data_IF_878413454069
#
_entry.id   IF_878413454069
#
_cell.length_a   1.000
_cell.length_b   1.000
_cell.length_c   1.000
_cell.angle_alpha   90.00
_cell.angle_beta   90.00
_cell.angle_gamma   90.00
#
_symmetry.space_group_name_H-M   'P 1'
#
loop_
_entity.id
_entity.type
_entity.pdbx_description
1 polymer ?
#
# COMPACT_ATOMS: atom_id res chain seq x y z
N UNK A 1 -2.78 18.06 53.47
CA UNK A 1 -3.06 18.18 51.90
C UNK A 1 -3.80 17.60 51.79
N UNK A 2 -4.77 17.34 50.48
CA UNK A 2 -5.18 15.95 50.12
C UNK A 2 -4.37 15.55 48.54
N UNK A 3 -4.05 14.61 48.14
CA UNK A 3 -3.43 14.04 47.19
C UNK A 3 -4.50 14.04 45.96
N UNK A 4 -3.33 14.79 44.93
CA UNK A 4 -4.13 14.94 43.94
C UNK A 4 -4.77 13.85 43.61
N UNK A 5 -6.02 13.77 42.74
CA UNK A 5 -6.87 12.89 42.28
C UNK A 5 -6.29 12.39 41.45
N UNK A 6 -5.68 12.32 40.18
CA UNK A 6 -4.74 11.56 39.54
C UNK A 6 -3.77 10.79 39.77
N UNK A 7 -2.93 10.86 41.09
CA UNK A 7 -1.69 10.26 41.45
C UNK A 7 -2.82 9.05 42.31
N UNK A 8 -3.64 9.31 43.10
CA UNK A 8 -4.96 7.93 43.54
C UNK A 8 -4.77 7.14 42.31
N UNK A 9 -5.16 7.21 40.78
CA UNK A 9 -4.65 6.59 40.14
C UNK A 9 -3.80 5.68 39.91
N UNK A 10 -2.94 7.01 39.97
CA UNK A 10 -1.94 5.91 38.99
C UNK A 10 -0.87 4.93 40.21
N UNK A 11 -1.44 5.52 41.50
CA UNK A 11 -0.64 4.81 42.79
C UNK A 11 -1.88 3.35 42.41
N UNK A 12 -3.25 3.35 42.51
CA UNK A 12 -3.53 2.22 42.62
C UNK A 12 -3.33 1.30 41.78
N UNK A 13 -3.05 1.79 40.48
CA UNK A 13 -2.64 0.89 39.05
C UNK A 13 -1.13 0.36 39.63
N UNK A 14 -0.64 1.33 40.08
CA UNK A 14 0.82 0.58 40.51
C UNK A 14 0.67 -0.30 41.53
N UNK A 15 -0.02 -0.31 42.83
CA UNK A 15 0.01 -1.58 43.54
C UNK A 15 -0.73 -2.72 43.22
N UNK A 16 -1.37 -2.75 42.13
CA UNK A 16 -2.35 -3.60 41.24
C UNK A 16 -1.38 -4.56 41.03
N UNK A 17 -0.17 -3.76 40.03
CA UNK A 17 0.79 -4.54 39.54
C UNK A 17 1.71 -5.23 40.31
N UNK A 18 2.10 -4.24 41.42
CA UNK A 18 3.32 -4.76 42.43
C UNK A 18 2.02 -6.10 43.20
N UNK A 19 1.08 -6.35 43.57
CA UNK A 19 0.16 -7.52 44.35
C UNK A 19 0.07 -8.46 43.58
N UNK A 20 0.29 -8.46 42.00
CA UNK A 20 0.08 -9.42 41.31
C UNK A 20 -1.11 -9.49 40.66
N UNK A 21 -2.27 -8.58 41.10
CA UNK A 21 -3.58 -8.45 40.69
C UNK A 21 -3.70 -7.79 39.17
N UNK A 22 -2.73 -7.37 38.19
CA UNK A 22 -2.19 -7.21 37.51
C UNK A 22 -1.54 -7.54 36.98
N UNK A 23 -0.66 -8.39 35.87
CA UNK A 23 -0.02 -8.95 35.45
C UNK A 23 0.71 -8.16 34.20
N UNK A 24 1.54 -8.43 33.44
CA UNK A 24 1.78 -7.76 32.02
C UNK A 24 1.35 -8.76 31.39
N UNK A 25 0.95 -7.49 30.57
CA UNK A 25 0.17 -7.88 29.68
C UNK A 25 -1.43 -7.52 29.53
N UNK A 26 -1.69 -7.76 30.88
CA UNK A 26 -3.49 -7.57 31.61
C UNK A 26 -3.93 -6.38 30.65
N UNK A 27 -4.83 -6.12 30.64
CA UNK A 27 -5.88 -5.23 29.80
C UNK A 27 -6.54 -4.21 31.19
N UNK A 28 -5.98 -3.11 31.29
CA UNK A 28 -6.75 -2.46 33.00
C UNK A 28 -8.14 -1.78 31.84
N UNK A 29 -9.18 -1.29 32.84
CA UNK A 29 -10.14 -1.23 33.20
C UNK A 29 -10.16 0.45 32.12
N UNK A 30 -11.30 0.31 31.42
CA UNK A 30 -11.54 1.48 30.36
C UNK A 30 -11.47 2.95 31.77
N UNK A 31 -11.41 3.83 30.53
CA UNK A 31 -11.31 5.50 31.46
C UNK A 31 -12.69 5.60 31.78
N UNK A 32 -13.79 5.04 31.56
CA UNK A 32 -15.23 5.06 31.75
C UNK A 32 -15.44 4.74 33.18
N UNK A 33 -15.08 3.52 33.50
CA UNK A 33 -15.03 2.61 34.68
C UNK A 33 -13.94 3.18 35.61
N UNK A 34 -12.94 3.44 35.18
CA UNK A 34 -11.97 4.26 36.12
C UNK A 34 -12.72 5.75 37.02
N UNK A 35 -13.22 6.34 35.92
CA UNK A 35 -13.80 7.82 36.53
C UNK A 35 -15.00 7.38 37.32
N UNK A 36 -15.95 6.63 37.24
CA UNK A 36 -16.43 6.04 37.91
C UNK A 36 -16.35 5.45 39.36
N UNK A 37 -15.47 4.65 39.09
CA UNK A 37 -14.87 3.98 40.07
C UNK A 37 -14.22 5.24 41.47
N UNK A 38 -13.42 6.37 40.99
CA UNK A 38 -13.00 7.05 41.07
C UNK A 38 -13.50 8.32 41.86
N UNK A 39 -14.71 8.52 41.12
CA UNK A 39 -15.70 9.65 41.39
C UNK A 39 -14.75 11.37 40.45
N UNK A 40 -14.36 10.71 39.58
CA UNK A 40 -13.19 11.51 39.06
C UNK A 40 -13.49 12.18 37.70
N UNK A 41 -13.26 13.03 36.97
CA UNK A 41 -13.28 13.57 35.21
C UNK A 41 -12.72 12.26 34.81
N UNK A 42 -12.86 12.08 33.66
CA UNK A 42 -12.45 11.41 32.17
C UNK A 42 -11.39 11.78 31.96
N UNK A 43 -10.90 13.19 31.99
CA UNK A 43 -9.57 14.07 31.68
C UNK A 43 -8.60 13.42 33.06
N UNK A 44 -9.31 13.44 33.58
CA UNK A 44 -8.56 12.88 35.02
C UNK A 44 -7.51 11.91 34.90
N UNK A 45 -8.76 10.74 34.68
CA UNK A 45 -8.35 9.51 34.14
C UNK A 45 -7.18 9.70 33.13
N UNK A 46 -7.36 10.26 32.08
CA UNK A 46 -6.52 10.38 30.62
C UNK A 46 -5.41 10.39 30.62
N UNK A 47 -5.00 11.70 31.94
CA UNK A 47 -4.22 12.16 32.36
C UNK A 47 -3.55 11.49 33.26
N UNK A 48 -4.01 10.61 34.19
CA UNK A 48 -3.37 9.60 35.10
C UNK A 48 -2.31 8.31 34.10
N UNK A 49 -3.56 7.86 33.29
CA UNK A 49 -2.87 6.76 32.68
C UNK A 49 -1.91 7.10 31.14
N UNK A 50 -2.00 8.34 31.09
CA UNK A 50 -0.88 9.14 30.00
C UNK A 50 0.33 9.63 30.82
N UNK A 51 0.47 9.33 31.99
CA UNK A 51 1.73 9.63 32.79
C UNK A 51 2.72 8.07 33.28
N UNK A 52 1.51 6.70 33.49
CA UNK A 52 1.91 5.74 33.22
C UNK A 52 2.61 5.06 32.05
N UNK A 53 1.63 5.56 31.14
CA UNK A 53 2.54 5.53 29.85
C UNK A 53 3.78 5.74 28.97
N UNK A 54 3.96 7.45 29.60
CA UNK A 54 5.15 7.92 30.18
C UNK A 54 6.32 7.39 30.84
N UNK A 55 6.18 6.74 31.59
CA UNK A 55 6.62 5.92 32.53
C UNK A 55 6.79 4.39 32.10
N UNK A 56 6.59 4.13 31.21
CA UNK A 56 6.80 2.94 30.39
C UNK A 56 6.05 1.57 31.19
N UNK A 57 5.10 1.84 32.27
CA UNK A 57 4.42 0.94 32.74
C UNK A 57 2.98 0.29 31.94
N UNK A 58 2.19 1.51 30.95
CA UNK A 58 1.39 1.08 30.51
C UNK A 58 1.94 1.41 29.02
N UNK A 59 0.95 0.47 28.11
CA UNK A 59 0.97 0.78 26.73
C UNK A 59 -0.89 0.49 25.99
N UNK A 60 -1.29 1.84 25.42
CA UNK A 60 -1.85 1.83 24.76
C UNK A 60 -2.16 1.68 23.38
N UNK A 61 -3.13 0.31 22.89
CA UNK A 61 -3.38 -0.25 21.76
C UNK A 61 -4.71 0.59 20.78
N UNK A 62 -4.53 1.28 20.11
CA UNK A 62 -5.74 1.84 19.33
C UNK A 62 -6.77 0.97 18.94
N UNK A 63 -8.24 1.04 19.31
CA UNK A 63 -9.56 0.28 18.92
C UNK A 63 -9.29 -1.10 20.50
N UNK A 64 -8.30 -1.14 20.92
CA UNK A 64 -8.60 -2.61 21.95
C UNK A 64 -8.34 -1.86 23.31
N UNK A 65 -7.46 -0.76 23.51
CA UNK A 65 -7.21 -0.47 25.25
C UNK A 65 -6.21 -0.16 25.81
N UNK A 66 -6.10 -0.32 27.16
CA UNK A 66 -4.51 0.27 27.50
C UNK A 66 -4.70 -1.06 28.40
N UNK A 67 -3.06 -1.55 28.26
CA UNK A 67 -2.46 -3.05 28.81
C UNK A 67 -1.38 -2.40 29.63
N UNK A 68 -1.18 -3.13 30.67
CA UNK A 68 0.49 -3.35 31.49
C UNK A 68 1.39 -3.87 30.55
N UNK A 69 2.20 -2.89 30.55
CA UNK A 69 3.66 -3.32 29.62
C UNK A 69 3.83 -4.57 29.90
N UNK A 70 3.98 -4.90 28.83
CA UNK A 70 5.37 -6.56 28.70
C UNK A 70 6.61 -6.22 27.65
N UNK A 71 7.62 -6.00 28.38
CA UNK A 71 8.91 -5.76 27.43
C UNK A 71 9.53 -6.94 27.27
N UNK A 72 8.91 -7.93 27.79
CA UNK A 72 9.64 -9.73 27.64
C UNK A 72 9.09 -9.62 26.32
N UNK A 73 7.40 -9.96 25.94
CA UNK A 73 6.44 -9.89 25.01
C UNK A 73 6.85 -9.02 24.03
N UNK A 74 6.79 -7.48 24.19
CA UNK A 74 7.45 -6.62 23.21
C UNK A 74 8.84 -7.08 22.63
N UNK A 75 10.10 -7.88 23.33
CA UNK A 75 11.40 -8.28 23.13
C UNK A 75 11.08 -9.39 21.97
N UNK A 76 10.33 -9.85 22.93
CA UNK A 76 9.95 -11.87 21.87
C UNK A 76 9.37 -11.45 20.69
N UNK A 77 8.62 -10.81 20.68
CA UNK A 77 7.51 -10.09 19.62
C UNK A 77 9.19 -8.84 18.58
N UNK A 78 9.84 -8.66 18.54
CA UNK A 78 11.05 -7.86 18.36
C UNK A 78 11.61 -8.96 17.96
N UNK A 79 11.94 -9.92 18.50
CA UNK A 79 13.07 -10.78 17.91
C UNK A 79 12.33 -11.70 17.02
N UNK A 80 11.15 -12.03 16.70
CA UNK A 80 10.40 -12.96 16.40
C UNK A 80 9.75 -12.21 14.79
N UNK A 81 9.75 -10.97 14.55
CA UNK A 81 9.96 -10.25 13.50
C UNK A 81 11.42 -10.37 12.67
N UNK A 82 11.49 -12.10 11.79
CA UNK A 82 12.51 -11.62 10.91
C UNK A 82 12.71 -9.92 10.49
N UNK A 83 14.18 -9.90 10.72
CA UNK A 83 14.75 -8.78 10.03
C UNK A 83 14.60 -8.63 8.14
N UNK A 84 13.25 -9.07 7.85
CA UNK A 84 13.33 -9.17 6.40
C UNK A 84 11.67 -8.27 5.98
N UNK A 85 11.67 -7.91 4.84
CA UNK A 85 10.76 -7.23 4.07
C UNK A 85 10.42 -8.40 2.99
N UNK A 86 9.40 -8.56 3.21
CA UNK A 86 8.73 -9.03 1.31
C UNK A 86 8.46 -8.32 0.52
N UNK A 87 9.04 -8.03 -0.61
CA UNK A 87 9.02 -7.13 -2.13
C UNK A 87 8.31 -8.43 -3.09
N UNK A 88 6.66 -7.83 -3.38
CA UNK A 88 6.11 -8.40 -4.03
C UNK A 88 6.41 -7.62 -5.58
N UNK A 89 6.78 -8.00 -6.76
CA UNK A 89 6.21 -7.50 -8.02
C UNK A 89 6.24 -8.08 -9.18
N UNK A 90 5.64 -7.50 -9.95
CA UNK A 90 5.56 -8.13 -11.21
C UNK A 90 6.52 -8.42 -12.17
N UNK A 91 7.72 -8.12 -12.09
CA UNK A 91 8.51 -8.15 -13.46
C UNK A 91 9.64 -7.70 -12.22
N UNK A 92 11.25 -8.34 -13.10
CA UNK A 92 12.48 -8.22 -12.84
C UNK A 92 13.05 -7.37 -13.48
N UNK A 93 13.36 -7.74 -14.78
CA UNK A 93 14.19 -7.57 -16.10
C UNK A 93 13.30 -6.16 -16.73
N UNK A 94 12.24 -5.56 -16.32
CA UNK A 94 11.86 -4.72 -17.16
C UNK A 94 12.51 -3.27 -17.14
N UNK A 95 12.50 -2.38 -17.92
CA UNK A 95 13.16 -1.47 -17.79
C UNK A 95 13.10 -0.52 -16.78
N UNK A 96 12.05 -0.20 -16.24
CA UNK A 96 11.83 0.63 -14.76
C UNK A 96 12.41 0.08 -13.01
N UNK A 97 12.41 -1.86 -13.32
CA UNK A 97 12.45 -2.61 -12.08
C UNK A 97 13.40 -2.61 -11.47
N UNK A 98 14.45 -2.59 -12.30
CA UNK A 98 15.79 -2.77 -11.63
C UNK A 98 16.01 -0.87 -11.14
N UNK A 99 15.69 -0.47 -11.54
CA UNK A 99 15.66 1.17 -10.51
C UNK A 99 14.83 1.19 -10.16
N UNK A 100 14.26 0.64 -9.47
CA UNK A 100 13.15 0.70 -8.05
C UNK A 100 13.30 -0.26 -7.28
N UNK A 101 13.41 -0.90 -7.82
CA UNK A 101 13.93 -2.31 -6.87
C UNK A 101 15.55 -2.09 -5.85
N UNK A 102 16.56 -2.10 -6.49
CA UNK A 102 17.79 -1.78 -6.31
C UNK A 102 17.61 -0.77 -5.37
N UNK A 103 17.38 0.67 -5.51
CA UNK A 103 17.32 1.74 -4.42
C UNK A 103 16.78 1.01 -2.92
N UNK A 104 15.50 0.22 -3.31
CA UNK A 104 14.76 -0.40 -2.42
C UNK A 104 15.40 -1.00 -1.35
N UNK A 105 15.70 -1.77 -1.73
CA UNK A 105 16.31 -3.26 -1.06
C UNK A 105 17.98 -2.73 -0.12
N UNK A 106 18.61 -1.19 -1.15
CA UNK A 106 20.02 -1.02 -0.75
C UNK A 106 19.56 -0.04 0.73
N UNK A 107 18.51 0.60 0.68
CA UNK A 107 17.53 1.26 1.65
C UNK A 107 17.20 0.43 2.64
N UNK A 108 16.53 -0.74 2.37
CA UNK A 108 16.30 -1.31 3.47
C UNK A 108 17.75 -2.12 4.11
N UNK A 109 19.22 -2.65 3.46
CA UNK A 109 20.07 -3.17 3.77
C UNK A 109 20.37 -2.18 5.03
N UNK A 110 20.24 -0.90 4.63
CA UNK A 110 21.42 0.36 5.28
C UNK A 110 20.46 0.69 6.90
N UNK A 111 19.28 -0.08 6.87
CA UNK A 111 18.13 -0.46 7.91
C UNK A 111 18.40 -1.48 9.22
N UNK A 112 19.10 -2.54 8.17
CA UNK A 112 19.38 -3.96 9.07
C UNK A 112 18.48 -4.61 8.66
N UNK A 113 17.45 -4.23 7.45
CA UNK A 113 16.62 -5.30 7.23
C UNK A 113 16.88 -5.83 6.11
N UNK A 114 16.55 -7.33 5.89
CA UNK A 114 16.81 -7.83 4.37
C UNK A 114 15.96 -7.95 3.72
N UNK A 115 15.87 -8.28 2.16
CA UNK A 115 14.99 -8.05 1.39
C UNK A 115 14.71 -9.48 0.77
N UNK A 116 13.23 -10.06 0.99
CA UNK A 116 12.97 -11.21 0.53
C UNK A 116 11.75 -10.41 -1.26
N UNK A 117 12.55 -10.59 -2.50
CA UNK A 117 12.05 -10.43 -3.40
C UNK A 117 11.13 -11.82 -4.25
N UNK A 118 10.19 -11.88 -4.42
CA UNK A 118 9.19 -12.46 -5.18
C UNK A 118 8.35 -12.27 -6.23
N UNK A 119 8.24 -13.18 -7.49
CA UNK A 119 8.01 -12.53 -8.49
C UNK A 119 6.26 -12.86 -8.96
N UNK A 120 5.40 -12.10 -9.28
CA UNK A 120 4.39 -12.42 -9.95
C UNK A 120 3.86 -12.97 -11.48
N UNK A 121 4.95 -11.81 -12.14
CA UNK A 121 4.75 -11.90 -13.37
C UNK A 121 3.14 -11.49 -13.76
N UNK A 122 2.47 -10.43 -12.75
CA UNK A 122 1.13 -9.82 -13.30
C UNK A 122 -0.04 -11.56 -13.30
N UNK A 123 0.17 -12.66 -12.18
CA UNK A 123 -0.74 -13.21 -12.47
C UNK A 123 -1.23 -13.54 -11.25
N UNK A 124 -2.38 -13.48 -11.51
CA UNK A 124 -3.81 -13.69 -10.43
C UNK A 124 -3.54 -14.94 -9.43
N UNK A 125 -3.14 -16.15 -10.01
CA UNK A 125 -2.71 -17.01 -9.29
C UNK A 125 -1.79 -17.43 -8.81
N UNK A 126 -0.29 -16.91 -8.93
CA UNK A 126 0.92 -16.44 -8.64
C UNK A 126 0.62 -15.67 -7.54
N UNK A 127 0.12 -14.57 -7.39
CA UNK A 127 -0.03 -13.32 -6.65
C UNK A 127 -1.07 -14.45 -5.15
N UNK A 128 -2.11 -14.70 -5.52
CA UNK A 128 -2.99 -15.85 -4.68
C UNK A 128 -2.12 -16.65 -3.65
N UNK A 129 -0.90 -17.30 -4.58
CA UNK A 129 -0.24 -19.01 -3.28
C UNK A 129 0.85 -17.90 -3.10
N UNK A 130 1.45 -17.07 -3.47
CA UNK A 130 2.50 -15.83 -2.66
C UNK A 130 1.97 -15.73 -1.18
N UNK A 131 0.41 -15.11 -1.62
CA UNK A 131 -0.33 -14.42 -0.47
C UNK A 131 -0.76 -15.67 0.79
N UNK A 132 -1.42 -16.48 0.36
CA UNK A 132 -1.82 -17.88 1.07
C UNK A 132 -0.75 -18.13 2.03
N UNK A 133 0.69 -18.63 1.31
CA UNK A 133 2.18 -19.03 1.83
C UNK A 133 2.23 -17.75 3.14
N UNK A 134 2.18 -16.70 2.63
CA UNK A 134 2.29 -16.13 3.86
C UNK A 134 1.61 -16.02 4.92
N UNK A 135 0.55 -16.34 5.07
CA UNK A 135 -0.85 -16.25 5.67
C UNK A 135 -0.50 -17.72 6.56
N UNK A 136 -0.44 -19.28 5.53
CA UNK A 136 -0.12 -20.53 6.31
C UNK A 136 1.60 -20.32 7.31
N UNK A 137 2.28 -19.52 6.78
CA UNK A 137 3.83 -19.96 7.15
C UNK A 137 3.72 -18.85 8.56
N UNK A 138 2.35 -18.16 8.99
CA UNK A 138 2.38 -17.11 9.85
C UNK A 138 3.18 -16.19 10.18
N UNK A 139 3.68 -15.49 8.70
CA UNK A 139 4.82 -14.60 8.75
C UNK A 139 4.78 -13.42 8.96
N UNK A 140 5.04 -12.64 10.01
CA UNK A 140 4.72 -11.33 10.18
C UNK A 140 6.32 -10.06 9.45
N UNK A 141 6.53 -10.66 8.43
CA UNK A 141 7.33 -9.53 7.87
C UNK A 141 6.38 -8.84 7.00
N UNK A 142 6.70 -7.57 6.89
CA UNK A 142 6.14 -6.14 6.30
C UNK A 142 6.33 -6.65 4.81
N UNK A 143 4.95 -6.20 4.26
CA UNK A 143 4.63 -6.61 2.48
C UNK A 143 4.78 -5.02 1.87
N UNK A 144 6.13 -5.22 0.79
CA UNK A 144 5.64 -3.99 0.13
C UNK A 144 5.20 -4.58 -1.43
N UNK A 145 4.15 -4.53 -2.13
CA UNK A 145 3.88 -4.95 -2.99
C UNK A 145 3.59 -4.48 -4.02
N UNK A 146 3.26 -4.76 -5.51
CA UNK A 146 3.04 -4.26 -6.86
C UNK A 146 1.68 -5.22 -6.79
N UNK A 147 0.68 -4.01 -6.89
CA UNK A 147 -0.33 -4.54 -7.22
C UNK A 147 -0.66 -5.22 -8.52
N UNK A 148 -0.99 -7.21 -8.75
CA UNK A 148 -1.42 -7.50 -9.97
C UNK A 148 -2.54 -7.20 -10.42
N UNK A 149 -2.31 -6.93 -11.66
CA UNK A 149 -3.69 -6.52 -12.50
C UNK A 149 -4.82 -5.84 -12.18
N UNK A 150 -3.85 -4.68 -11.92
CA UNK A 150 -4.28 -3.37 -10.76
C UNK A 150 -5.52 -2.44 -11.44
N UNK A 151 -6.00 -2.99 -13.10
CA UNK A 151 -7.00 -2.06 -13.71
C UNK A 151 -8.09 -3.24 -13.65
N UNK A 152 -8.31 -4.58 -13.38
CA UNK A 152 -9.32 -5.33 -13.19
C UNK A 152 -9.36 -5.62 -12.09
N UNK A 153 -10.76 -6.55 -11.40
CA UNK A 153 -11.70 -6.52 -10.44
C UNK A 153 -10.20 -7.83 -9.70
N UNK A 154 -10.09 -8.00 -8.90
CA UNK A 154 -9.00 -9.09 -8.43
C UNK A 154 -9.25 -9.74 -6.74
N UNK A 155 -9.58 -10.69 -7.13
CA UNK A 155 -10.61 -11.66 -5.73
C UNK A 155 -9.44 -11.75 -4.98
N UNK A 156 -8.27 -11.34 -5.08
CA UNK A 156 -7.32 -11.82 -3.88
C UNK A 156 -6.81 -10.61 -2.91
N UNK A 157 -8.26 -9.24 -2.87
CA UNK A 157 -7.65 -8.25 -2.38
C UNK A 157 -8.82 -8.92 -0.86
N UNK A 158 -9.28 -9.98 -0.31
CA UNK A 158 -9.77 -10.63 0.86
C UNK A 158 -8.06 -11.18 1.38
N UNK A 159 -7.55 -11.48 0.62
CA UNK A 159 -5.78 -12.45 1.39
C UNK A 159 -4.81 -11.14 2.09
N UNK A 160 -5.13 -9.64 0.97
CA UNK A 160 -4.74 -8.50 1.49
C UNK A 160 -5.16 -8.23 2.97
N UNK A 161 -6.49 -8.26 3.04
CA UNK A 161 -7.51 -8.05 4.03
C UNK A 161 -7.11 -8.97 5.34
N UNK A 162 -6.92 -10.05 4.94
CA UNK A 162 -6.45 -11.02 6.24
C UNK A 162 -5.60 -10.82 6.15
N UNK A 163 -3.73 -10.30 5.67
CA UNK A 163 -2.66 -9.56 6.36
C UNK A 163 -2.78 -9.12 7.24
N UNK A 164 -3.42 -7.60 6.57
CA UNK A 164 -3.61 -6.67 7.60
C UNK A 164 -3.94 -6.91 8.77
N UNK A 165 -5.40 -7.92 8.87
CA UNK A 165 -5.77 -8.27 9.83
C UNK A 165 -4.98 -8.92 10.94
N UNK A 166 -4.19 -9.51 10.66
CA UNK A 166 -3.09 -9.94 11.30
C UNK A 166 -1.87 -9.15 11.78
N UNK A 167 -2.12 -7.46 11.27
CA UNK A 167 -1.34 -6.69 11.96
C UNK A 167 0.03 -6.39 11.02
N UNK A 168 0.31 -7.37 9.73
CA UNK A 168 1.37 -7.31 8.41
C UNK A 168 1.38 -5.85 7.96
N UNK A 169 2.04 -4.86 8.17
CA UNK A 169 2.66 -3.59 7.25
C UNK A 169 2.84 -3.99 5.74
N UNK A 170 1.04 -3.75 5.20
CA UNK A 170 1.32 -3.44 3.65
C UNK A 170 1.44 -1.94 3.22
N UNK A 171 2.50 -2.50 1.92
CA UNK A 171 2.70 -0.48 1.20
C UNK A 171 2.76 -1.12 0.30
N UNK A 172 1.71 -0.29 -1.00
CA UNK A 172 1.74 -0.39 -2.57
C UNK A 172 2.79 0.24 -3.14
N UNK A 173 3.06 -0.27 -3.87
CA UNK A 173 3.97 0.82 -5.00
C UNK A 173 3.95 0.90 -6.77
N UNK A 174 4.00 1.55 -7.09
CA UNK A 174 3.68 1.48 -8.92
C UNK A 174 2.53 1.76 -8.67
N UNK A 175 1.56 1.10 -8.04
CA UNK A 175 0.00 0.97 -8.48
C UNK A 175 -0.50 0.83 -7.24
N UNK A 176 -1.66 0.76 -7.14
CA UNK A 176 -2.98 0.09 -5.89
C UNK A 176 -3.88 -0.38 -6.22
N UNK A 177 -4.72 -1.36 -5.24
CA UNK A 177 -6.26 -1.38 -5.32
C UNK A 177 -6.97 -0.21 -4.71
N UNK A 178 -8.20 0.25 -5.71
CA UNK A 178 -8.96 1.72 -5.43
C UNK A 178 -10.27 1.13 -3.80
N UNK A 179 -9.91 -0.48 -4.16
CA UNK A 179 -10.89 -1.27 -2.82
C UNK A 179 -10.11 -1.40 -1.68
N UNK A 180 -8.80 -0.97 -1.44
CA UNK A 180 -8.09 -1.21 -0.09
C UNK A 180 -7.69 0.14 0.19
N UNK A 181 -7.89 0.09 1.79
CA UNK A 181 -7.39 1.16 2.61
C UNK A 181 -5.85 0.98 2.71
N UNK A 182 -5.22 0.86 1.79
CA UNK A 182 -3.21 0.35 2.01
C UNK A 182 -2.60 1.80 1.76
N UNK A 183 -1.56 2.24 2.18
CA UNK A 183 -0.58 3.51 1.44
C UNK A 183 -0.17 3.19 0.52
N UNK A 184 0.10 3.82 -0.34
CA UNK A 184 1.02 3.48 -1.75
C UNK A 184 1.63 4.71 -2.15
N UNK A 185 2.88 4.50 -3.16
CA UNK A 185 3.66 5.26 -3.60
C UNK A 185 3.20 4.55 -4.99
N UNK A 186 2.48 5.79 -5.42
CA UNK A 186 2.67 5.41 -7.41
C UNK A 186 2.77 6.89 -8.15
N UNK A 187 2.51 7.05 -9.07
CA UNK A 187 2.85 8.43 -10.15
C UNK A 187 1.17 8.72 -10.21
N UNK A 188 1.13 9.98 -10.36
CA UNK A 188 -0.60 10.42 -10.78
C UNK A 188 -0.59 10.59 -12.25
N UNK A 189 -1.30 9.06 -12.79
CA UNK A 189 -0.85 9.01 -13.88
C UNK A 189 -2.16 9.37 -14.75
N UNK A 190 -3.24 9.99 -14.10
CA UNK A 190 -4.14 11.08 -14.83
C UNK A 190 -3.55 12.11 -15.31
N UNK A 191 -2.55 12.72 -14.55
CA UNK A 191 -1.38 14.21 -14.89
C UNK A 191 -0.88 13.61 -15.81
N UNK A 192 0.06 12.68 -15.77
CA UNK A 192 1.11 11.65 -17.04
C UNK A 192 0.55 11.93 -18.33
N UNK A 193 -0.89 10.86 -17.92
CA UNK A 193 -1.53 10.94 -19.52
C UNK A 193 -2.05 12.52 -20.13
N UNK A 194 -2.49 13.16 -19.55
CA UNK A 194 -2.69 14.15 -19.74
C UNK A 194 -1.38 15.61 -20.05
N UNK A 195 -0.56 15.52 -19.68
CA UNK A 195 0.67 16.28 -19.97
C UNK A 195 0.99 15.80 -20.92
N UNK A 196 1.54 14.25 -21.25
CA UNK A 196 1.66 13.71 -22.31
C UNK A 196 0.76 14.02 -23.79
N UNK A 197 -0.57 13.99 -23.75
CA UNK A 197 -1.13 14.73 -24.91
C UNK A 197 -1.42 15.94 -24.84
N UNK A 198 -1.35 16.93 -24.05
CA UNK A 198 -1.22 18.41 -23.92
C UNK A 198 0.24 18.73 -24.82
N UNK A 199 0.84 18.09 -24.36
CA UNK A 199 2.32 18.44 -25.07
C UNK A 199 2.38 18.15 -26.37
N UNK A 200 1.23 16.67 -27.13
CA UNK A 200 1.48 17.21 -28.90
C UNK A 200 0.23 18.00 -29.16
N UNK A 201 -0.90 18.17 -28.35
CA UNK A 201 -1.83 19.45 -29.08
C UNK A 201 -1.07 20.49 -29.18
N UNK A 202 -0.31 20.84 -28.00
CA UNK A 202 0.52 22.27 -28.18
C UNK A 202 1.62 21.80 -29.62
N UNK A 203 2.23 21.01 -30.19
CA UNK A 203 2.56 20.69 -31.12
C UNK A 203 1.92 20.82 -32.34
N UNK A 204 0.70 21.07 -32.57
CA UNK A 204 -0.42 21.12 -33.12
C UNK A 204 -0.59 19.78 -34.16
N UNK A 205 -0.94 18.71 -33.26
CA UNK A 205 -1.99 17.59 -33.84
C UNK A 205 -3.35 17.75 -33.60
N UNK A 206 -4.09 17.10 -34.34
CA UNK A 206 -5.22 16.97 -33.86
C UNK A 206 -5.84 15.72 -34.10
N UNK A 207 -5.08 14.54 -34.46
CA UNK A 207 -5.27 13.44 -34.69
C UNK A 207 -3.97 12.89 -33.86
N UNK A 208 -4.77 12.34 -32.81
CA UNK A 208 -4.00 11.65 -32.01
C UNK A 208 -4.40 10.30 -31.18
N UNK A 209 -3.53 9.36 -31.38
CA UNK A 209 -3.82 7.90 -31.02
C UNK A 209 -3.36 7.94 -29.49
N UNK A 210 -3.87 6.87 -29.18
CA UNK A 210 -3.85 6.28 -27.61
C UNK A 210 -3.37 4.87 -27.79
N UNK A 211 -2.46 4.86 -26.97
CA UNK A 211 -1.99 2.80 -26.89
C UNK A 211 -1.81 2.81 -25.03
N UNK A 212 -2.88 2.24 -24.56
CA UNK A 212 -2.94 1.71 -23.14
C UNK A 212 -3.28 0.56 -22.55
N UNK A 213 -3.28 0.52 -20.92
CA UNK A 213 -2.54 -0.98 -20.83
C UNK A 213 -4.55 -1.12 -19.94
N UNK A 214 -5.10 -2.32 -20.41
CA UNK A 214 -6.31 -2.77 -19.71
C UNK A 214 -6.33 -3.38 -18.91
N UNK A 215 -5.33 -4.05 -18.39
CA UNK A 215 -4.72 -5.29 -17.04
C UNK A 215 -4.08 -4.26 -15.99
N UNK A 216 -3.72 -3.07 -16.09
CA UNK A 216 -2.90 -2.11 -14.98
C UNK A 216 -4.29 -0.90 -14.42
N UNK A 217 -3.91 -0.42 -13.63
CA UNK A 217 -4.61 0.80 -13.04
C UNK A 217 -3.62 1.78 -13.79
N UNK A 218 -2.52 1.93 -13.83
CA UNK A 218 -2.08 3.49 -14.55
C UNK A 218 -2.37 3.52 -15.90
N UNK A 219 -2.31 1.85 -16.69
CA UNK A 219 -3.37 2.22 -18.18
C UNK A 219 -4.29 3.07 -18.40
N UNK A 220 -5.34 2.78 -17.35
CA UNK A 220 -6.50 3.39 -17.58
C UNK A 220 -6.83 4.78 -16.69
N UNK A 221 -5.95 5.25 -16.37
CA UNK A 221 -5.93 6.50 -15.22
C UNK A 221 -5.05 7.33 -16.19
N UNK A 222 -4.29 6.75 -17.32
CA UNK A 222 -3.24 7.34 -18.05
C UNK A 222 -4.28 7.63 -19.55
N UNK A 223 -5.14 7.02 -19.76
CA UNK A 223 -6.36 7.30 -20.38
C UNK A 223 -7.24 7.65 -20.15
N UNK A 224 -8.05 7.99 -18.80
CA UNK A 224 -8.31 9.42 -18.23
C UNK A 224 -7.70 10.69 -18.61
N UNK A 225 -6.72 11.00 -18.71
CA UNK A 225 -5.76 11.69 -18.52
C UNK A 225 -5.41 12.33 -20.05
N UNK A 226 -5.61 11.12 -21.32
CA UNK A 226 -6.10 11.43 -22.71
C UNK A 226 -6.76 12.08 -23.12
N UNK A 227 -7.85 11.57 -22.31
CA UNK A 227 -9.71 12.18 -22.54
C UNK A 227 -9.84 13.53 -21.98
N UNK A 228 -9.38 13.70 -21.11
CA UNK A 228 -9.50 15.23 -20.59
C UNK A 228 -8.50 16.41 -21.09
N UNK A 229 -7.25 15.80 -21.89
CA UNK A 229 -6.57 16.65 -22.29
C UNK A 229 -6.95 17.09 -23.81
N UNK A 230 -8.00 15.95 -24.39
CA UNK A 230 -8.55 15.99 -25.51
C UNK A 230 -10.10 16.61 -26.01
N UNK A 231 -10.63 16.71 -25.05
CA UNK A 231 -11.98 17.09 -24.32
C UNK A 231 -11.65 18.80 -24.04
N UNK A 232 -10.56 19.20 -23.26
CA UNK A 232 -10.03 20.37 -23.15
C UNK A 232 -9.90 21.08 -23.90
N UNK A 233 -9.40 20.57 -25.17
CA UNK A 233 -8.97 21.03 -26.41
C UNK A 233 -9.93 21.24 -27.45
N UNK A 234 -10.97 20.58 -27.42
CA UNK A 234 -12.11 20.45 -28.22
C UNK A 234 -12.28 19.57 -29.27
N UNK A 235 -11.22 18.31 -29.21
CA UNK A 235 -10.73 17.76 -29.69
C UNK A 235 -11.73 16.63 -29.85
N UNK A 236 -11.99 15.70 -30.67
CA UNK A 236 -12.89 14.75 -30.80
C UNK A 236 -12.29 13.36 -30.45
N UNK A 237 -12.80 12.79 -29.76
CA UNK A 237 -11.89 11.15 -29.53
C UNK A 237 -13.06 10.04 -30.23
N UNK A 238 -12.14 9.70 -31.08
CA UNK A 238 -12.09 8.39 -32.15
C UNK A 238 -11.69 7.55 -31.48
N UNK A 239 -12.32 6.53 -30.99
CA UNK A 239 -12.20 5.37 -30.37
C UNK A 239 -11.23 4.21 -31.51
N UNK A 240 -11.59 4.54 -32.65
CA UNK A 240 -10.42 3.74 -33.77
C UNK A 240 -9.20 4.03 -33.55
N UNK A 241 -8.87 5.16 -32.82
CA UNK A 241 -7.44 5.68 -32.76
C UNK A 241 -7.14 5.13 -31.65
N UNK A 242 -7.72 4.34 -30.03
CA UNK A 242 -7.38 3.76 -28.92
C UNK A 242 -7.06 2.43 -29.11
N UNK A 243 -5.71 1.96 -28.80
CA UNK A 243 -5.55 0.19 -28.73
C UNK A 243 -5.47 -0.09 -27.36
N UNK A 244 -6.04 -0.87 -26.61
CA UNK A 244 -5.86 -1.47 -25.46
C UNK A 244 -5.39 -2.60 -25.66
N UNK A 245 -3.66 -2.61 -25.07
CA UNK A 245 -3.37 -3.95 -25.03
C UNK A 245 -3.35 -4.46 -23.66
N UNK A 246 -2.78 -5.87 -23.44
CA UNK A 246 -2.92 -6.50 -21.89
C UNK A 246 -1.27 -7.25 -21.88
N UNK A 247 -0.92 -7.34 -20.69
CA UNK A 247 0.27 -8.43 -20.20
C UNK A 247 1.11 -9.36 -21.54
N UNK A 248 -0.60 -10.38 -21.73
CA UNK A 248 0.01 -11.27 -22.60
C UNK A 248 -0.02 -11.49 -23.91
N UNK A 249 -0.53 -10.20 -24.70
CA UNK A 249 -0.41 -10.01 -25.84
C UNK A 249 1.38 -8.90 -26.00
N UNK A 250 1.41 -7.96 -24.92
CA UNK A 250 2.63 -7.45 -25.15
C UNK A 250 3.79 -8.66 -25.01
N UNK A 251 3.69 -9.86 -25.30
CA UNK A 251 4.54 -11.11 -25.32
C UNK A 251 4.71 -11.08 -26.86
N UNK A 252 3.83 -10.95 -27.94
CA UNK A 252 3.31 -11.03 -29.02
C UNK A 252 3.64 -9.90 -29.71
N UNK A 253 5.16 -9.02 -30.28
CA UNK A 253 4.99 -7.66 -31.00
C UNK A 253 4.78 -7.74 -32.53
N UNK A 254 4.61 -9.08 -32.88
CA UNK A 254 4.22 -8.78 -33.94
C UNK A 254 2.96 -9.25 -34.28
N UNK A 255 1.69 -9.29 -33.37
CA UNK A 255 0.47 -9.38 -33.25
C UNK A 255 -0.25 -7.80 -33.07
N UNK A 256 0.83 -7.43 -31.82
CA UNK A 256 0.64 -5.67 -31.43
C UNK A 256 0.97 -4.78 -32.62
N UNK A 257 1.92 -5.15 -33.38
CA UNK A 257 2.25 -4.31 -34.37
C UNK A 257 1.01 -4.08 -35.41
N UNK A 258 0.71 -5.21 -35.88
CA UNK A 258 -0.58 -5.63 -36.98
C UNK A 258 -1.68 -3.93 -36.52
N UNK A 259 -2.16 -4.62 -35.26
CA UNK A 259 -2.80 -3.99 -34.88
C UNK A 259 -2.87 -2.44 -34.38
N UNK A 260 -1.39 -1.62 -34.24
CA UNK A 260 -1.50 -0.62 -34.33
C UNK A 260 -1.09 0.29 -35.55
N UNK A 261 -0.53 -0.42 -36.76
CA UNK A 261 -0.81 -0.16 -37.88
C UNK A 261 -2.12 0.49 -38.84
N UNK A 262 -3.42 -0.64 -37.96
CA UNK A 262 -4.63 -0.30 -38.93
C UNK A 262 -4.89 0.85 -37.99
N UNK A 263 -4.76 0.69 -36.58
CA UNK A 263 -5.59 1.99 -35.64
C UNK A 263 -4.88 3.03 -35.73
N UNK A 264 -3.64 3.02 -35.82
CA UNK A 264 -3.15 4.63 -35.90
C UNK A 264 -2.68 5.13 -37.36
N UNK A 265 -3.71 3.67 -37.94
CA UNK A 265 -3.06 4.57 -39.39
C UNK A 265 -3.89 6.13 -39.40
N UNK A 266 -3.55 7.33 -40.02
CA UNK A 266 -4.31 8.33 -39.96
C UNK A 266 -3.88 9.33 -38.56
N UNK A 267 -3.26 8.56 -37.72
CA UNK A 267 -2.75 9.75 -36.37
C UNK A 267 -1.62 10.02 -37.25
N UNK A 268 -1.36 11.44 -36.44
CA UNK A 268 -0.04 12.90 -36.99
C UNK A 268 0.66 12.16 -35.61
N UNK A 269 0.23 11.95 -34.41
CA UNK A 269 0.87 11.45 -33.49
C UNK A 269 0.32 10.65 -32.25
N UNK A 270 0.96 10.21 -31.57
CA UNK A 270 0.67 8.69 -30.30
C UNK A 270 0.91 8.95 -28.72
N UNK A 271 -0.14 9.16 -27.90
CA UNK A 271 0.18 9.22 -26.77
C UNK A 271 -0.36 7.51 -26.41
N UNK A 272 1.53 7.23 -25.43
CA UNK A 272 1.78 6.15 -25.59
C UNK A 272 1.98 5.71 -23.76
N UNK A 273 1.02 4.77 -23.50
CA UNK A 273 1.06 4.49 -22.02
C UNK A 273 2.32 3.73 -21.63
N UNK A 274 2.55 2.72 -22.38
CA UNK A 274 3.81 1.56 -22.05
C UNK A 274 5.18 2.19 -22.54
N UNK A 275 6.09 1.69 -21.72
CA UNK A 275 7.44 2.71 -22.29
C UNK A 275 8.94 1.60 -22.47
N UNK A 276 7.85 0.40 -22.11
CA UNK A 276 9.51 -1.21 -22.47
C UNK A 276 9.27 -1.66 -23.78
N UNK A 277 8.16 -1.88 -24.72
CA UNK A 277 8.26 -2.64 -25.81
C UNK A 277 7.91 -1.99 -26.86
N UNK A 278 7.98 -1.11 -27.16
CA UNK A 278 7.60 0.00 -28.67
C UNK A 278 8.53 0.77 -28.62
N UNK A 279 10.11 0.90 -29.16
CA UNK A 279 10.84 1.28 -29.84
C UNK A 279 10.32 0.82 -31.13
N UNK A 280 9.99 2.28 -31.47
CA UNK A 280 9.54 2.96 -32.67
C UNK A 280 11.14 3.43 -33.46
#
# INVERSE_FOLDING_TARGET
>A
MGIAKYRQVTEWIQNRIATGELNRGDQIESENDISRTFGISRQTVRHALGLLEQQGILTRIQGSGTFVRDEQAEQEEKKMLSHTVDILTTYVDGYIFPRILQPMVERLEKEGYSARIMFTGNRIETERRLLERMLDEGSRDPLIAEPVMSGLPNPNLKLYRRLLARGIPILFFNSFYENLDIPHISMNDVQAGRAATEYLIEKGHTRIGGIFKTDDGQGRRRYLGYLKALGHAGIEVEESRVTWIDTLEMKDFSRIMEKLKYRLSGCTACARCCSAALRC
#
